data_IF_628919398771
#
_entry.id   IF_628919398771
#
_cell.length_a   1.000
_cell.length_b   1.000
_cell.length_c   1.000
_cell.angle_alpha   90.00
_cell.angle_beta   90.00
_cell.angle_gamma   90.00
#
_symmetry.space_group_name_H-M   'P 1'
#
loop_
_entity.id
_entity.type
_entity.pdbx_description
1 polymer ?
#
# COMPACT_ATOMS: atom_id res chain seq x y z
N UNK A 1 -5.84 1.03 -14.74
CA UNK A 1 -4.71 1.80 -15.62
C UNK A 1 -3.56 2.15 -14.52
N UNK A 2 -2.56 2.22 -15.19
CA UNK A 2 -1.14 2.35 -14.65
C UNK A 2 -0.99 3.30 -13.22
N UNK A 3 -0.89 3.32 -12.16
CA UNK A 3 -0.20 4.84 -11.36
C UNK A 3 0.97 5.41 -11.77
N UNK A 4 0.85 6.85 -11.62
CA UNK A 4 1.99 7.40 -11.57
C UNK A 4 2.44 7.51 -10.59
N UNK A 5 3.72 8.04 -10.36
CA UNK A 5 4.38 8.45 -8.79
C UNK A 5 3.78 10.10 -8.93
N UNK A 6 3.58 10.93 -9.79
CA UNK A 6 2.83 12.16 -9.64
C UNK A 6 1.12 12.05 -9.58
N UNK A 7 0.89 10.75 -9.01
CA UNK A 7 -0.52 10.71 -8.79
C UNK A 7 -0.97 10.98 -7.04
N UNK A 8 0.33 11.17 -6.34
CA UNK A 8 0.55 11.11 -4.91
C UNK A 8 1.53 12.26 -4.57
N UNK A 9 1.09 12.64 -3.38
CA UNK A 9 1.90 13.89 -3.54
C UNK A 9 3.53 13.48 -2.67
N UNK A 10 4.25 14.47 -2.80
CA UNK A 10 5.77 14.43 -1.64
C UNK A 10 5.31 14.35 -0.72
N UNK A 11 6.02 13.55 0.46
CA UNK A 11 5.77 13.72 1.65
C UNK A 11 6.86 14.07 2.41
N UNK A 12 7.11 14.67 3.75
CA UNK A 12 8.02 15.72 4.20
C UNK A 12 9.31 14.99 4.58
N UNK A 13 9.18 13.88 5.10
CA UNK A 13 10.61 12.79 4.95
C UNK A 13 10.44 11.64 4.03
N UNK A 14 11.93 11.48 3.65
CA UNK A 14 11.80 11.23 2.19
C UNK A 14 11.78 9.61 2.12
N UNK A 15 12.19 9.33 3.61
CA UNK A 15 11.89 7.08 3.84
C UNK A 15 10.65 7.36 3.51
N UNK A 16 9.75 7.76 3.79
CA UNK A 16 7.98 7.45 3.60
C UNK A 16 7.51 7.67 2.40
N UNK A 17 8.44 8.66 2.32
CA UNK A 17 8.00 8.91 0.17
C UNK A 17 8.87 7.71 -0.44
N UNK A 18 9.50 7.32 -0.40
CA UNK A 18 10.56 6.56 -1.22
C UNK A 18 9.56 4.95 -1.05
N UNK A 19 9.10 4.86 0.49
CA UNK A 19 8.50 3.71 0.43
C UNK A 19 6.82 3.82 -0.39
N UNK A 20 6.39 4.74 -0.28
CA UNK A 20 5.28 4.76 -1.49
C UNK A 20 5.65 4.82 -2.98
N UNK A 21 6.64 5.19 -3.31
CA UNK A 21 7.23 5.16 -4.56
C UNK A 21 7.24 3.53 -4.81
N UNK A 22 8.01 3.06 -4.06
CA UNK A 22 7.58 1.58 -4.34
C UNK A 22 6.88 0.70 -4.21
N UNK A 23 5.88 0.73 -3.50
CA UNK A 23 4.37 0.33 -3.51
C UNK A 23 3.77 0.89 -4.46
N UNK A 24 3.60 2.11 -5.34
CA UNK A 24 3.46 2.23 -6.57
C UNK A 24 4.07 1.19 -7.96
N UNK A 25 5.12 0.86 -7.70
CA UNK A 25 6.13 0.20 -8.79
C UNK A 25 5.15 -1.05 -8.52
N UNK A 26 5.10 -1.90 -6.93
CA UNK A 26 4.71 -3.25 -6.93
C UNK A 26 3.22 -3.30 -7.61
N UNK A 27 2.49 -2.33 -7.20
CA UNK A 27 1.21 -2.06 -7.58
C UNK A 27 0.79 -2.04 -8.92
N UNK A 28 1.64 -1.25 -9.84
CA UNK A 28 1.61 -1.03 -11.30
C UNK A 28 2.13 -2.68 -11.44
N UNK A 29 3.27 -3.52 -11.02
CA UNK A 29 3.75 -4.85 -11.68
C UNK A 29 3.11 -5.86 -11.56
N UNK A 30 1.64 -5.71 -10.88
CA UNK A 30 0.89 -6.97 -10.18
C UNK A 30 -0.39 -6.36 -11.39
N UNK A 31 -0.70 -5.37 -11.61
CA UNK A 31 -1.46 -5.15 -12.56
C UNK A 31 -1.20 -5.58 -14.37
N UNK A 32 -0.08 -5.14 -14.44
CA UNK A 32 0.61 -5.99 -15.69
C UNK A 32 0.51 -7.10 -15.51
N UNK A 33 0.32 -7.99 -14.71
CA UNK A 33 0.97 -9.65 -14.31
C UNK A 33 -0.49 -9.72 -14.69
N UNK A 34 -1.53 -9.10 -14.37
CA UNK A 34 -3.48 -9.75 -14.37
C UNK A 34 -3.21 -9.65 -15.33
N UNK A 35 -2.73 -8.41 -16.49
CA UNK A 35 -3.52 -8.19 -18.02
C UNK A 35 -2.60 -9.36 -18.85
N UNK A 36 -1.16 -10.07 -18.44
CA UNK A 36 -0.90 -11.30 -18.99
C UNK A 36 -1.49 -12.42 -18.54
N UNK A 37 -1.84 -12.70 -17.30
CA UNK A 37 -2.80 -13.61 -16.98
C UNK A 37 -4.27 -13.89 -17.79
N UNK A 38 -4.82 -12.79 -17.96
CA UNK A 38 -6.11 -12.24 -18.92
C UNK A 38 -5.91 -12.83 -20.09
N UNK A 39 -4.71 -12.51 -20.71
CA UNK A 39 -4.27 -12.62 -22.15
C UNK A 39 -4.03 -14.12 -22.25
N UNK A 40 -3.79 -15.19 -21.38
CA UNK A 40 -3.42 -16.22 -21.47
C UNK A 40 -1.47 -16.62 -21.37
N UNK A 41 -1.27 -15.33 -21.30
CA UNK A 41 0.99 -15.27 -21.30
C UNK A 41 1.38 -15.53 -20.29
N UNK A 42 0.56 -15.62 -18.93
CA UNK A 42 1.30 -16.19 -17.72
C UNK A 42 -0.01 -17.05 -16.88
N UNK A 43 0.92 -17.76 -15.63
CA UNK A 43 0.35 -18.74 -14.87
C UNK A 43 -0.37 -17.47 -13.97
N UNK A 44 -1.74 -18.60 -13.45
CA UNK A 44 -2.28 -17.52 -12.19
C UNK A 44 -1.18 -17.60 -10.84
N UNK A 45 -0.08 -18.95 -10.76
CA UNK A 45 0.35 -19.08 -9.71
C UNK A 45 1.72 -17.96 -9.26
N UNK A 46 1.77 -17.34 -10.04
CA UNK A 46 2.84 -16.25 -10.09
C UNK A 46 2.29 -15.17 -9.32
N UNK A 47 0.58 -14.94 -9.50
CA UNK A 47 0.12 -13.81 -9.09
C UNK A 47 0.31 -13.83 -7.71
N UNK A 48 -0.35 -15.20 -7.20
CA UNK A 48 -0.07 -15.54 -5.41
C UNK A 48 1.02 -15.16 -5.26
N UNK A 49 2.39 -14.95 -5.35
CA UNK A 49 3.80 -14.71 -4.94
C UNK A 49 3.75 -13.23 -5.08
N UNK A 50 3.12 -12.96 -5.83
CA UNK A 50 3.43 -11.32 -6.02
C UNK A 50 2.18 -10.40 -5.09
N UNK A 51 1.29 -11.05 -4.76
CA UNK A 51 0.31 -10.68 -3.49
C UNK A 51 0.71 -10.69 -2.57
N UNK A 52 1.56 -11.73 -2.04
CA UNK A 52 1.89 -12.37 -0.70
C UNK A 52 3.09 -11.13 -0.49
N UNK A 53 4.16 -10.62 -1.96
CA UNK A 53 5.55 -9.99 -1.66
C UNK A 53 4.46 -8.18 -1.37
N UNK A 54 3.42 -7.99 -2.11
CA UNK A 54 2.51 -6.66 -1.72
C UNK A 54 2.24 -6.85 -0.03
N UNK A 55 1.52 -8.04 0.52
CA UNK A 55 0.80 -7.94 1.78
C UNK A 55 2.38 -7.58 2.64
N UNK A 56 3.30 -7.95 2.60
CA UNK A 56 4.17 -8.19 3.74
C UNK A 56 5.03 -6.61 3.52
N UNK A 57 5.34 -5.98 2.11
CA UNK A 57 5.81 -4.68 2.10
C UNK A 57 4.41 -3.93 2.74
N UNK A 58 3.54 -3.84 2.56
CA UNK A 58 2.54 -2.79 2.92
C UNK A 58 2.59 -3.30 4.61
N UNK A 59 2.72 -4.90 5.34
CA UNK A 59 2.70 -4.37 7.07
C UNK A 59 3.95 -3.92 7.48
N UNK A 60 5.08 -4.24 6.73
CA UNK A 60 6.85 -3.82 6.83
C UNK A 60 6.53 -2.41 6.91
N UNK A 61 5.89 -1.53 6.15
CA UNK A 61 5.27 -0.04 5.83
C UNK A 61 4.93 0.30 7.29
N UNK A 62 3.67 0.01 7.13
CA UNK A 62 2.95 0.66 8.18
C UNK A 62 3.56 0.38 9.57
N UNK A 63 4.16 -0.92 9.64
CA UNK A 63 4.63 -0.94 11.08
C UNK A 63 6.02 0.27 11.22
N UNK A 64 7.00 0.17 10.78
CA UNK A 64 7.73 1.32 10.66
C UNK A 64 7.37 2.78 11.02
N UNK A 65 6.02 3.02 10.34
CA UNK A 65 5.38 4.57 10.22
C UNK A 65 4.79 4.39 11.65
N UNK A 66 4.56 3.42 11.92
CA UNK A 66 3.77 2.82 13.22
C UNK A 66 5.01 3.28 14.29
N UNK A 67 5.68 2.52 14.42
CA UNK A 67 7.02 2.43 15.16
C UNK A 67 7.92 4.23 15.58
N UNK A 68 7.59 4.90 14.19
CA UNK A 68 8.08 6.22 14.29
C UNK A 68 6.91 6.58 15.06
N UNK A 69 5.75 6.96 14.33
CA UNK A 69 5.04 7.51 15.26
C UNK A 69 4.94 7.77 16.96
N UNK A 70 5.35 6.47 17.27
CA UNK A 70 5.01 6.25 18.37
C UNK A 70 6.53 6.83 19.27
N UNK A 71 7.50 7.00 19.18
CA UNK A 71 8.87 7.22 19.10
C UNK A 71 8.49 8.67 18.67
N UNK A 72 8.05 9.24 18.00
CA UNK A 72 8.00 10.34 18.08
C UNK A 72 6.63 10.93 19.35
N UNK A 73 5.69 10.48 19.96
CA UNK A 73 4.58 10.50 20.35
C UNK A 73 3.79 11.30 19.34
N UNK A 74 3.57 11.07 18.46
CA UNK A 74 2.79 11.41 17.26
C UNK A 74 1.30 11.71 18.04
N UNK A 75 0.70 12.74 18.16
CA UNK A 75 -0.51 12.87 18.82
C UNK A 75 -2.19 12.12 17.96
N UNK A 76 -2.10 12.12 17.27
CA UNK A 76 -3.16 11.15 16.91
C UNK A 76 -2.99 9.86 16.09
N UNK A 77 -1.93 8.99 16.79
CA UNK A 77 -1.49 7.58 16.71
C UNK A 77 -2.32 6.73 16.47
N UNK A 78 -3.45 6.87 17.53
CA UNK A 78 -4.73 5.74 17.44
C UNK A 78 -5.48 5.95 16.51
N UNK A 79 -5.24 6.91 15.85
CA UNK A 79 -6.59 7.21 14.66
C UNK A 79 -5.94 6.64 13.75
N UNK A 80 -4.57 6.92 13.32
CA UNK A 80 -3.72 6.93 12.25
C UNK A 80 -3.68 4.98 11.96
N UNK A 81 -3.30 4.26 13.12
CA UNK A 81 -3.02 3.18 13.20
C UNK A 81 -4.48 2.31 13.05
N UNK A 82 -5.49 2.59 13.47
CA UNK A 82 -6.59 2.40 13.22
C UNK A 82 -6.67 1.84 11.74
N UNK A 83 -6.66 3.24 10.83
CA UNK A 83 -6.67 2.93 9.21
C UNK A 83 -5.97 2.21 9.00
N UNK A 84 -4.27 1.80 9.14
CA UNK A 84 -3.72 0.78 8.81
C UNK A 84 -4.06 -0.48 9.05
N UNK A 85 -4.68 -0.72 10.05
CA UNK A 85 -5.39 -2.14 10.47
C UNK A 85 -6.55 -2.78 10.03
N UNK A 86 -7.55 -1.32 9.56
CA UNK A 86 -8.29 -1.54 8.74
C UNK A 86 -8.16 -1.98 7.19
N UNK A 87 -7.11 -0.85 6.26
CA UNK A 87 -7.08 -1.77 5.32
C UNK A 87 -6.09 -3.12 5.09
N UNK A 88 -5.09 -3.05 6.14
CA UNK A 88 -4.53 -4.69 6.10
C UNK A 88 -4.98 -5.52 6.35
N UNK A 89 -6.44 -5.60 6.61
CA UNK A 89 -7.34 -6.68 7.37
C UNK A 89 -7.93 -6.89 5.52
N UNK A 90 -8.31 -5.35 4.93
CA UNK A 90 -9.06 -5.80 3.60
C UNK A 90 -8.09 -6.44 2.60
N UNK A 91 -7.18 -5.78 2.54
CA UNK A 91 -5.69 -6.28 1.75
C UNK A 91 -5.93 -8.10 2.12
N UNK A 92 -6.03 -8.79 3.16
CA UNK A 92 -5.42 -9.64 3.39
C UNK A 92 -6.58 -10.80 2.90
N UNK A 93 -7.83 -9.82 3.29
CA UNK A 93 -9.15 -10.82 2.98
C UNK A 93 -9.51 -10.70 0.96
N UNK A 94 -8.67 -10.19 0.25
CA UNK A 94 -8.86 -10.27 -1.09
C UNK A 94 -7.42 -10.91 -1.59
N UNK A 95 -6.25 -10.99 -0.74
CA UNK A 95 -5.37 -11.94 -0.97
C UNK A 95 -5.84 -13.56 -0.86
N UNK A 96 -6.49 -13.55 0.37
CA UNK A 96 -7.66 -14.75 0.70
C UNK A 96 -8.08 -15.45 -0.23
N UNK A 97 -9.44 -14.95 -0.30
CA UNK A 97 -9.99 -14.77 -1.35
C UNK A 97 -9.78 -15.47 -3.04
N UNK A 98 -8.92 -14.47 -3.47
CA UNK A 98 -7.79 -14.93 -4.47
C UNK A 98 -7.37 -16.12 -4.28
N UNK A 99 -6.55 -17.00 -3.00
CA UNK A 99 -5.96 -18.06 -2.79
C UNK A 99 -7.04 -18.92 -2.76
N UNK A 100 -7.95 -18.97 -2.98
CA UNK A 100 -9.09 -19.72 -2.40
C UNK A 100 -9.62 -19.71 -3.53
N UNK A 101 -10.18 -18.79 -4.42
CA UNK A 101 -11.03 -18.89 -5.44
C UNK A 101 -10.45 -19.21 -6.53
N UNK A 102 -9.40 -18.81 -6.78
CA UNK A 102 -8.31 -18.09 -8.02
C UNK A 102 -9.45 -17.18 -9.29
N UNK A 103 -10.16 -16.38 -8.73
CA UNK A 103 -11.17 -15.75 -9.36
C UNK A 103 -10.65 -14.19 -9.71
N UNK A 104 -10.47 -13.79 -11.35
CA UNK A 104 -8.89 -13.00 -11.19
C UNK A 104 -10.16 -11.70 -11.16
N UNK A 105 -11.35 -11.47 -11.69
CA UNK A 105 -12.13 -10.05 -11.38
C UNK A 105 -12.44 -9.72 -9.65
N UNK A 106 -12.40 -10.48 -9.12
CA UNK A 106 -12.45 -9.55 -7.73
C UNK A 106 -11.08 -9.18 -7.31
N UNK A 107 -10.09 -9.60 -6.89
CA UNK A 107 -9.00 -9.06 -7.13
C UNK A 107 -8.30 -7.82 -7.96
N UNK A 108 -8.77 -8.05 -9.47
CA UNK A 108 -8.69 -7.47 -10.16
C UNK A 108 -9.20 -5.85 -9.78
N UNK A 109 -10.18 -5.91 -9.77
CA UNK A 109 -11.07 -4.88 -8.68
C UNK A 109 -10.69 -4.30 -7.85
N UNK A 110 -9.90 -5.01 -6.80
CA UNK A 110 -9.11 -4.44 -5.53
C UNK A 110 -8.36 -3.56 -6.16
N UNK A 111 -7.43 -4.57 -6.68
CA UNK A 111 -5.95 -3.73 -7.28
C UNK A 111 -6.00 -2.87 -8.37
N UNK A 112 -7.26 -2.73 -8.96
CA UNK A 112 -7.61 -1.01 -10.05
C UNK A 112 -8.24 -0.21 -9.35
N UNK A 113 -9.08 -0.26 -8.04
CA UNK A 113 -9.89 0.82 -7.64
C UNK A 113 -9.79 1.10 -6.16
N UNK A 114 -10.09 0.00 -5.65
CA UNK A 114 -9.94 0.08 -4.29
C UNK A 114 -8.35 0.49 -3.65
N UNK A 115 -7.57 -0.63 -3.78
CA UNK A 115 -6.18 -0.13 -3.33
C UNK A 115 -5.21 1.56 -3.67
N UNK A 116 -5.69 1.85 -4.56
CA UNK A 116 -5.40 3.16 -5.47
C UNK A 116 -5.91 4.16 -4.68
N UNK A 117 -7.05 4.02 -4.75
CA UNK A 117 -8.27 5.01 -3.95
C UNK A 117 -7.47 5.12 -2.67
N UNK A 118 -7.69 4.30 -1.88
CA UNK A 118 -7.18 4.18 -0.39
C UNK A 118 -5.83 4.98 -0.10
N UNK A 119 -4.73 4.41 -0.88
CA UNK A 119 -3.23 5.26 -0.86
C UNK A 119 -3.44 6.36 -1.29
N UNK A 120 -4.12 7.15 -1.85
CA UNK A 120 -4.25 8.46 -2.33
C UNK A 120 -4.49 8.89 -1.66
N UNK A 121 -6.29 8.57 -0.73
CA UNK A 121 -6.79 9.17 0.28
C UNK A 121 -6.03 9.51 1.17
N UNK A 122 -5.08 8.46 1.86
CA UNK A 122 -4.24 8.17 3.19
C UNK A 122 -2.98 8.99 2.92
N UNK A 123 -2.60 8.84 1.84
CA UNK A 123 -1.03 9.62 1.50
C UNK A 123 -1.18 11.06 1.56
N UNK A 124 -2.54 11.33 0.95
CA UNK A 124 -2.71 12.96 0.54
C UNK A 124 -3.01 13.99 2.29
N UNK A 125 -3.52 12.61 3.36
CA UNK A 125 -4.01 13.35 4.00
C UNK A 125 -3.51 12.91 5.82
N UNK A 126 -3.39 11.49 5.85
CA UNK A 126 -2.79 11.00 7.32
C UNK A 126 -1.19 11.07 7.03
N UNK A 127 -0.26 10.74 6.18
CA UNK A 127 1.00 10.59 6.03
C UNK A 127 1.66 11.71 5.76
N UNK A 128 0.96 12.63 4.69
CA UNK A 128 1.68 14.17 4.72
C UNK A 128 1.62 15.02 6.17
N UNK A 129 0.87 14.89 6.87
CA UNK A 129 0.71 15.10 8.34
C UNK A 129 1.48 14.73 9.39
N UNK A 130 1.49 13.06 9.07
CA UNK A 130 2.75 12.24 9.79
C UNK A 130 4.04 13.06 9.39
N UNK A 131 4.49 12.30 8.43
CA UNK A 131 5.87 13.21 7.64
C UNK A 131 6.26 14.30 8.18
N UNK A 132 5.48 15.30 8.00
CA UNK A 132 5.65 16.32 8.50
C UNK A 132 6.06 16.88 9.99
N UNK A 133 5.10 16.18 10.95
CA UNK A 133 5.66 16.36 12.07
C UNK A 133 6.75 14.89 12.30
N UNK A 134 7.01 14.20 11.87
CA UNK A 134 8.19 13.26 12.15
C UNK A 134 9.45 13.95 11.94
N UNK A 135 9.37 14.82 10.39
CA UNK A 135 10.35 15.51 9.83
C UNK A 135 11.03 16.53 10.97
N UNK A 136 9.91 17.13 11.58
CA UNK A 136 9.93 18.24 12.12
C UNK A 136 10.47 17.74 13.87
N UNK A 137 10.33 16.33 14.01
CA UNK A 137 11.30 16.14 15.47
C UNK A 137 12.83 15.63 15.26
N UNK A 138 13.03 15.48 14.27
CA UNK A 138 14.40 14.41 13.75
C UNK A 138 15.26 15.70 13.70
N UNK A 139 14.35 16.90 12.99
CA UNK A 139 15.90 18.25 13.15
C UNK A 139 16.06 19.06 14.22
N UNK A 140 15.60 18.51 15.12
CA UNK A 140 16.11 18.69 16.85
C UNK A 140 16.78 18.30 17.38
#
# INVERSE_FOLDING_TARGET
MKLSASDFPEVPLLEMHDVHLQEVEMINAIYDLILEIESGNRKKAVLSEKLDELLIHTQEHFANEERLMLEAHFPPYAMHKNAHNLFLQELQDAVSSWKEEQAIGPIDQFMRFKLPRWMKDHISTMDYVTAGYLANQLQK
#
